data_IF_959428149349
#
_entry.id   IF_959428149349
#
_cell.length_a   1.000
_cell.length_b   1.000
_cell.length_c   1.000
_cell.angle_alpha   90.00
_cell.angle_beta   90.00
_cell.angle_gamma   90.00
#
_symmetry.space_group_name_H-M   'P 1'
#
loop_
_entity.id
_entity.type
_entity.pdbx_description
1 polymer ?
#
# COMPACT_ATOMS: atom_id res chain seq x y z
N UNK A 1 3.47 24.11 11.61
CA UNK A 1 3.47 23.55 10.22
C UNK A 1 1.90 22.55 10.58
N UNK A 2 0.33 22.66 9.79
CA UNK A 2 -0.17 21.68 9.85
C UNK A 2 0.31 20.49 9.50
N UNK A 3 0.41 19.10 9.97
CA UNK A 3 1.06 18.22 9.77
C UNK A 3 0.33 17.73 8.87
N UNK A 4 0.36 17.67 7.49
CA UNK A 4 -0.56 17.12 6.87
C UNK A 4 -0.96 15.54 7.02
N UNK A 5 -2.02 15.04 6.82
CA UNK A 5 -2.47 13.66 7.57
C UNK A 5 -2.02 13.12 5.92
N UNK A 6 -1.56 11.70 6.27
CA UNK A 6 -0.48 10.81 5.75
C UNK A 6 -0.78 9.12 6.64
N UNK A 7 -0.59 8.83 5.51
CA UNK A 7 -0.55 7.20 5.96
C UNK A 7 0.76 7.02 6.44
N UNK A 8 1.22 6.63 7.63
CA UNK A 8 2.02 5.71 7.71
C UNK A 8 2.03 4.25 8.50
N UNK A 9 2.95 3.24 8.48
CA UNK A 9 3.06 2.00 8.87
C UNK A 9 3.23 2.20 10.90
N UNK A 10 2.52 1.16 11.62
CA UNK A 10 2.89 0.90 12.82
C UNK A 10 4.60 1.36 13.65
N UNK A 11 5.38 1.25 12.76
CA UNK A 11 6.42 1.50 12.90
C UNK A 11 7.02 3.21 12.69
N UNK A 12 6.38 3.71 12.79
CA UNK A 12 6.56 5.34 12.19
C UNK A 12 6.70 5.71 11.14
N UNK A 13 6.62 4.65 9.77
CA UNK A 13 7.24 4.95 9.06
C UNK A 13 6.44 5.43 8.30
N UNK A 14 6.39 6.74 7.40
CA UNK A 14 5.37 7.13 6.23
C UNK A 14 5.16 6.15 5.33
N UNK A 15 4.48 6.40 4.40
CA UNK A 15 3.81 5.62 3.46
C UNK A 15 2.90 6.00 2.42
N UNK A 16 4.10 6.14 1.12
CA UNK A 16 3.01 6.63 -0.26
C UNK A 16 3.50 5.43 -1.17
N UNK A 17 2.91 5.68 -2.69
CA UNK A 17 3.12 4.73 -3.57
C UNK A 17 4.44 4.74 -3.98
N UNK A 18 5.34 5.45 -3.90
CA UNK A 18 6.60 5.85 -4.11
C UNK A 18 7.77 4.83 -3.35
N UNK A 19 7.25 5.16 -2.33
CA UNK A 19 8.59 4.94 -0.78
C UNK A 19 8.05 3.13 -0.77
N UNK A 20 7.47 2.72 -0.81
CA UNK A 20 6.44 1.34 -0.43
C UNK A 20 7.51 0.88 -1.76
N UNK A 21 7.94 -0.57 -1.18
CA UNK A 21 9.23 -1.45 -1.44
C UNK A 21 7.47 -2.61 -1.86
N UNK A 22 7.63 -3.32 -3.55
CA UNK A 22 6.82 -3.95 -4.08
C UNK A 22 8.12 -5.24 -4.33
N UNK A 23 7.41 -6.27 -3.72
CA UNK A 23 8.20 -7.39 -4.25
C UNK A 23 7.17 -8.65 -4.45
N UNK A 24 8.31 -9.17 -6.05
CA UNK A 24 7.19 -10.35 -6.62
C UNK A 24 7.44 -11.66 -5.86
N UNK A 25 6.04 -12.08 -5.26
CA UNK A 25 6.18 -13.25 -5.03
C UNK A 25 5.90 -14.70 -5.42
N UNK A 26 5.35 -14.32 -6.70
CA UNK A 26 4.87 -15.24 -7.28
C UNK A 26 4.32 -14.66 -9.13
N UNK A 27 3.46 -15.83 -9.71
CA UNK A 27 3.10 -15.58 -10.72
C UNK A 27 1.61 -14.12 -10.67
N UNK A 28 1.55 -13.12 -11.49
CA UNK A 28 0.85 -12.36 -10.74
C UNK A 28 0.72 -11.92 -9.56
N UNK A 29 1.82 -12.14 -8.42
CA UNK A 29 1.74 -12.16 -7.16
C UNK A 29 2.19 -11.20 -6.63
N UNK A 30 2.23 -10.11 -5.77
CA UNK A 30 3.36 -8.92 -5.05
C UNK A 30 3.05 -8.68 -3.64
N UNK A 31 3.65 -8.92 -2.79
CA UNK A 31 3.63 -7.95 -1.66
C UNK A 31 3.90 -6.91 -1.81
N UNK A 32 3.56 -5.90 -0.92
CA UNK A 32 3.85 -4.76 -0.34
C UNK A 32 4.40 -4.79 0.85
N UNK A 33 5.81 -4.17 0.99
CA UNK A 33 6.35 -3.84 2.31
C UNK A 33 6.86 -2.40 2.72
N UNK A 34 6.68 -2.32 3.74
CA UNK A 34 6.94 -1.05 4.69
C UNK A 34 8.49 -0.93 4.15
N UNK A 35 8.84 0.45 3.85
CA UNK A 35 10.10 1.41 3.21
C UNK A 35 10.93 0.86 4.69
N UNK A 36 10.58 0.99 5.74
CA UNK A 36 11.48 0.85 6.74
C UNK A 36 11.91 -0.35 7.33
N UNK A 37 13.37 -0.65 6.60
CA UNK A 37 14.02 -2.19 6.67
C UNK A 37 13.93 -2.48 8.11
N UNK A 38 14.09 -2.13 9.16
CA UNK A 38 13.68 -2.54 10.45
C UNK A 38 12.27 -2.52 10.97
N UNK A 39 11.63 -2.23 10.06
CA UNK A 39 10.22 -2.23 10.65
C UNK A 39 9.65 -4.35 10.52
N UNK A 40 9.23 -4.21 11.93
CA UNK A 40 9.05 -5.69 12.75
C UNK A 40 7.80 -6.58 11.68
N UNK A 41 6.85 -5.55 11.22
CA UNK A 41 5.52 -6.34 10.53
C UNK A 41 5.89 -6.75 9.29
N UNK A 42 6.88 -5.66 8.23
CA UNK A 42 7.35 -5.48 6.79
C UNK A 42 6.08 -5.60 5.91
N UNK A 43 5.54 -6.67 6.09
CA UNK A 43 4.10 -6.87 5.26
C UNK A 43 3.16 -5.68 5.35
N UNK A 44 2.43 -4.86 4.85
CA UNK A 44 1.76 -3.82 4.94
C UNK A 44 0.32 -4.21 4.00
N UNK A 45 0.45 -4.95 2.89
CA UNK A 45 -0.44 -5.78 2.31
C UNK A 45 0.62 -6.66 0.60
N UNK A 46 -1.08 -7.24 0.10
CA UNK A 46 -0.72 -8.25 -1.44
C UNK A 46 -1.09 -7.39 -2.40
N UNK A 47 -0.75 -7.71 -3.58
CA UNK A 47 -1.56 -7.52 -4.57
C UNK A 47 -1.48 -8.72 -5.76
N UNK A 48 -2.61 -8.93 -6.37
CA UNK A 48 -2.87 -10.46 -6.99
C UNK A 48 -3.09 -9.46 -8.62
N UNK A 49 -2.71 -9.99 -9.34
CA UNK A 49 -3.05 -9.67 -10.94
C UNK A 49 -3.97 -10.34 -11.23
N UNK A 50 -4.83 -10.38 -11.78
CA UNK A 50 -6.13 -11.00 -12.69
C UNK A 50 -5.44 -10.80 -14.16
N UNK A 51 -4.73 -12.00 -14.67
CA UNK A 51 -4.64 -11.79 -16.58
C UNK A 51 -6.23 -12.16 -16.97
N UNK A 52 -6.53 -10.29 -17.78
CA UNK A 52 -7.44 -10.51 -18.76
C UNK A 52 -7.07 -9.88 -19.52
N UNK A 53 -7.98 -9.45 -20.85
CA UNK A 53 -7.52 -8.51 -22.10
C UNK A 53 -7.18 -6.80 -21.53
N UNK A 54 -7.63 -7.18 -20.03
CA UNK A 54 -6.82 -5.48 -19.35
C UNK A 54 -6.89 -6.00 -17.98
N UNK A 55 -5.11 -5.84 -17.48
CA UNK A 55 -5.11 -6.57 -16.24
C UNK A 55 -5.95 -5.77 -15.09
N UNK A 56 -6.32 -6.31 -13.89
CA UNK A 56 -6.87 -6.07 -13.22
C UNK A 56 -5.94 -6.11 -11.54
N UNK A 57 -5.87 -5.20 -11.01
CA UNK A 57 -4.86 -5.19 -9.70
C UNK A 57 -5.89 -5.52 -8.43
N UNK A 58 -5.77 -6.56 -7.93
CA UNK A 58 -6.33 -6.44 -6.80
C UNK A 58 -5.80 -6.84 -5.62
N UNK A 59 -5.66 -5.17 -4.85
CA UNK A 59 -4.45 -4.46 -4.31
C UNK A 59 -5.21 -3.95 -2.43
N UNK A 60 -4.47 -5.26 -1.88
CA UNK A 60 -5.37 -5.18 -0.55
C UNK A 60 -4.17 -5.59 0.30
N UNK A 61 -4.46 -3.88 1.22
CA UNK A 61 -3.80 -3.73 2.63
C UNK A 61 -4.33 -4.46 3.66
N UNK A 62 -3.06 -4.56 4.52
CA UNK A 62 -3.43 -5.67 5.79
C UNK A 62 -4.37 -4.74 6.55
N UNK A 63 -5.26 -5.75 7.43
CA UNK A 63 -6.04 -4.64 8.52
C UNK A 63 -5.42 -4.35 9.70
N UNK A 64 -3.88 -4.09 10.10
CA UNK A 64 -3.52 -3.76 10.95
C UNK A 64 -2.93 -2.11 10.70
N UNK A 65 -2.90 -2.23 9.54
CA UNK A 65 -1.91 -1.16 8.61
C UNK A 65 -3.64 -0.10 8.56
N UNK A 66 -4.39 -0.60 7.90
CA UNK A 66 -5.87 0.34 8.22
C UNK A 66 -6.42 0.90 9.21
N UNK A 67 -6.44 -0.18 10.37
CA UNK A 67 -6.57 0.37 11.46
C UNK A 67 -6.18 1.51 12.42
N UNK A 68 -4.57 0.80 12.28
CA UNK A 68 -3.56 1.90 12.42
C UNK A 68 -4.03 3.47 11.90
N UNK A 69 -4.10 3.43 11.02
CA UNK A 69 -4.16 4.91 10.03
C UNK A 69 -5.55 5.57 10.39
N UNK A 70 -6.68 4.86 11.20
CA UNK A 70 -7.67 5.24 11.34
C UNK A 70 -7.50 5.61 12.28
N UNK A 71 -6.86 4.95 13.19
CA UNK A 71 -6.33 5.94 14.52
C UNK A 71 -5.73 6.91 14.53
N UNK A 72 -5.10 7.16 13.84
CA UNK A 72 -4.05 8.66 13.41
C UNK A 72 -5.11 9.89 13.06
N UNK A 73 -5.48 9.54 11.49
CA UNK A 73 -5.96 10.12 10.33
C UNK A 73 -7.73 9.89 10.82
N UNK A 74 -8.33 9.65 11.60
CA UNK A 74 -9.96 9.58 11.40
C UNK A 74 -10.60 8.67 10.22
N UNK A 75 -11.43 7.85 10.28
CA UNK A 75 -11.90 6.51 9.15
C UNK A 75 -11.89 7.39 8.01
N UNK A 76 -12.66 8.73 7.25
CA UNK A 76 -13.16 9.20 6.04
C UNK A 76 -12.17 9.37 5.84
N UNK A 77 -10.82 10.23 6.35
CA UNK A 77 -9.60 10.38 6.24
C UNK A 77 -8.71 9.65 5.38
N UNK A 78 -8.53 8.35 6.66
CA UNK A 78 -7.81 7.38 6.25
C UNK A 78 -8.65 6.57 4.77
N UNK A 79 -9.71 6.62 4.83
CA UNK A 79 -10.57 5.73 3.46
C UNK A 79 -10.54 6.81 2.17
N UNK A 80 -9.98 7.82 2.39
CA UNK A 80 -9.67 8.90 1.27
C UNK A 80 -7.66 8.33 1.05
N UNK A 81 -7.04 8.60 2.01
CA UNK A 81 -5.59 8.49 1.70
C UNK A 81 -5.07 7.06 1.18
N UNK A 82 -5.83 5.79 1.86
CA UNK A 82 -6.59 4.35 1.45
C UNK A 82 -6.48 4.63 -0.24
N UNK A 83 -7.94 5.05 -0.57
CA UNK A 83 -7.73 4.87 -2.39
C UNK A 83 -7.08 5.82 -2.49
N UNK A 84 -6.12 6.85 -2.62
CA UNK A 84 -5.33 7.59 -3.11
C UNK A 84 -4.14 6.45 -3.13
N UNK A 85 -3.52 5.88 -2.55
CA UNK A 85 -2.81 5.17 -2.66
C UNK A 85 -3.03 3.76 -3.19
N UNK A 86 -4.25 3.72 -3.35
CA UNK A 86 -4.28 1.79 -4.12
C UNK A 86 -4.07 2.42 -5.69
N UNK A 87 -4.71 3.65 -5.84
CA UNK A 87 -4.71 4.04 -7.38
C UNK A 87 -3.39 3.95 -8.00
N UNK A 88 -2.45 5.04 -7.00
CA UNK A 88 -0.67 5.31 -7.34
C UNK A 88 0.02 3.87 -7.60
N UNK A 89 -0.62 2.80 -6.11
CA UNK A 89 0.19 1.18 -6.38
C UNK A 89 -0.74 0.66 -8.18
N UNK A 90 -1.70 0.79 -8.49
CA UNK A 90 -1.92 0.20 -9.55
C UNK A 90 -1.20 0.73 -10.45
N UNK A 91 -1.17 2.22 -10.40
CA UNK A 91 -0.33 2.63 -12.01
C UNK A 91 0.85 2.39 -11.55
N UNK A 92 1.78 2.34 -10.55
CA UNK A 92 3.53 2.04 -10.69
C UNK A 92 3.08 0.29 -10.90
N UNK A 93 2.21 -0.76 -10.83
CA UNK A 93 2.18 -1.95 -11.15
C UNK A 93 2.16 -2.46 -12.70
N UNK A 94 1.39 -1.25 -13.19
CA UNK A 94 1.55 -1.16 -15.16
C UNK A 94 2.59 -1.11 -15.43
N UNK A 95 3.52 -0.65 -14.88
CA UNK A 95 4.81 0.08 -15.62
C UNK A 95 5.64 -1.04 -15.31
N UNK A 96 5.49 -1.88 -14.40
CA UNK A 96 6.17 -2.82 -13.87
C UNK A 96 5.76 -4.06 -14.56
N UNK A 97 4.56 -4.61 -14.68
CA UNK A 97 4.22 -5.82 -15.41
C UNK A 97 4.46 -5.19 -17.12
N UNK A 98 4.36 -4.37 -17.73
CA UNK A 98 4.70 -4.15 -18.69
C UNK A 98 5.66 -3.46 -19.14
#
# INVERSE_FOLDING_TARGET
MVAGKSLCCICGAYVDASSLVIVRIGEGSFRIECPSPKCPLRELGFVRVAHSSKPKFDVRLSRMFKDWNVLLNGKESCDRLVRDLLKQISSRLRKIVF
#
